data_IF_425645301469
#
_entry.id   IF_425645301469
#
_cell.length_a   1.000
_cell.length_b   1.000
_cell.length_c   1.000
_cell.angle_alpha   90.00
_cell.angle_beta   90.00
_cell.angle_gamma   90.00
#
_symmetry.space_group_name_H-M   'P 1'
#
loop_
_entity.id
_entity.type
_entity.pdbx_description
1 polymer ?
#
# COMPACT_ATOMS: atom_id res chain seq x y z
N UNK A 1 13.82 15.23 3.40
CA UNK A 1 14.42 13.55 4.32
C UNK A 1 12.70 12.96 4.42
N UNK A 2 12.74 11.46 4.35
CA UNK A 2 11.54 10.63 4.67
C UNK A 2 11.37 10.98 6.01
N UNK A 3 9.99 11.33 6.55
CA UNK A 3 9.22 11.13 7.42
C UNK A 3 9.35 9.85 8.22
N UNK A 4 10.28 9.66 8.94
CA UNK A 4 10.20 8.27 9.92
C UNK A 4 8.65 7.58 10.39
N UNK A 5 8.17 8.64 10.69
CA UNK A 5 6.53 8.08 11.18
C UNK A 5 5.99 6.97 10.26
N UNK A 6 6.14 7.82 8.57
CA UNK A 6 5.51 7.18 7.47
C UNK A 6 5.70 5.36 7.79
N UNK A 7 4.04 4.84 7.55
CA UNK A 7 4.26 3.50 7.78
C UNK A 7 4.76 2.80 6.57
N UNK A 8 4.51 3.63 5.05
CA UNK A 8 5.33 2.89 4.12
C UNK A 8 6.53 3.14 3.27
N UNK A 9 6.72 2.25 2.88
CA UNK A 9 8.02 2.34 1.96
C UNK A 9 7.82 1.69 0.44
N UNK A 10 7.85 2.70 -0.48
CA UNK A 10 7.76 2.14 -2.07
C UNK A 10 8.71 2.11 -2.97
N UNK A 11 8.86 0.87 -3.39
CA UNK A 11 9.97 0.53 -4.34
C UNK A 11 9.57 1.12 -5.57
N UNK A 12 10.45 0.82 -6.59
CA UNK A 12 10.77 1.12 -8.06
C UNK A 12 10.42 0.20 -8.95
N UNK A 13 10.43 -1.04 -8.15
CA UNK A 13 9.14 -2.53 -8.68
C UNK A 13 7.74 -2.74 -8.80
N UNK A 14 7.21 -1.48 -8.19
CA UNK A 14 5.81 -1.38 -7.64
C UNK A 14 5.25 -2.38 -6.24
N UNK A 15 6.33 -2.60 -5.65
CA UNK A 15 6.02 -3.03 -4.41
C UNK A 15 6.00 -2.36 -3.41
N UNK A 16 4.83 -2.37 -2.38
CA UNK A 16 5.24 -1.75 -1.48
C UNK A 16 4.72 -2.18 0.24
N UNK A 17 5.81 -1.66 0.81
CA UNK A 17 6.11 -2.62 2.64
C UNK A 17 5.32 -1.76 3.29
N UNK A 18 4.56 -2.03 4.42
CA UNK A 18 3.59 -1.39 5.25
C UNK A 18 3.68 -2.06 6.58
N UNK A 19 4.38 -1.18 7.47
CA UNK A 19 4.81 -1.78 9.14
C UNK A 19 3.07 -1.65 9.74
N UNK A 20 3.56 -3.28 10.41
CA UNK A 20 2.49 -3.12 11.27
C UNK A 20 1.78 -2.83 12.54
N UNK A 21 2.89 -2.52 13.30
CA UNK A 21 2.89 -1.62 14.37
C UNK A 21 2.95 -0.07 14.37
N UNK A 22 2.76 0.32 13.35
CA UNK A 22 2.55 1.69 13.31
C UNK A 22 1.28 2.32 13.37
N UNK A 23 1.50 3.54 14.33
CA UNK A 23 -0.06 3.82 14.47
C UNK A 23 -0.80 4.81 13.26
N UNK A 24 -0.43 4.04 12.12
CA UNK A 24 -0.53 4.86 11.05
C UNK A 24 -1.13 3.51 9.76
N UNK A 25 -1.19 2.24 10.40
CA UNK A 25 -1.28 1.35 9.93
C UNK A 25 -2.56 1.05 9.05
N UNK A 26 -3.74 0.77 10.30
CA UNK A 26 -4.62 0.81 9.39
C UNK A 26 -5.62 1.93 8.00
N UNK A 27 -4.84 3.05 8.31
CA UNK A 27 -5.64 3.96 7.44
C UNK A 27 -4.51 3.56 6.45
N UNK A 28 -3.36 3.23 6.26
CA UNK A 28 -2.11 3.19 5.06
C UNK A 28 -3.05 1.50 4.73
N UNK A 29 -3.25 0.78 5.30
CA UNK A 29 -3.75 -0.36 4.81
C UNK A 29 -5.19 -0.76 4.05
N UNK A 30 -6.02 0.53 4.29
CA UNK A 30 -7.30 0.79 3.85
C UNK A 30 -7.19 1.59 3.01
N UNK A 31 -6.45 2.62 2.68
CA UNK A 31 -5.93 3.13 1.52
C UNK A 31 -5.49 2.47 0.44
N UNK A 32 -4.40 1.50 0.61
CA UNK A 32 -3.48 1.04 0.10
C UNK A 32 -4.60 -0.37 -0.47
N UNK A 33 -5.50 -0.69 0.29
CA UNK A 33 -6.49 -1.97 -0.74
C UNK A 33 -7.40 -1.55 -1.88
N UNK A 34 -7.49 -0.04 -1.75
CA UNK A 34 -8.29 0.22 -3.04
C UNK A 34 -7.36 0.29 -4.51
N UNK A 35 -6.02 0.45 -4.24
CA UNK A 35 -5.54 0.31 -5.82
C UNK A 35 -4.27 -0.61 -5.82
N UNK A 36 -4.06 -1.53 -4.61
CA UNK A 36 -2.91 -1.99 -4.66
C UNK A 36 -3.30 -3.85 -4.29
N UNK A 37 -2.95 -4.55 -4.94
CA UNK A 37 -3.05 -5.73 -4.49
C UNK A 37 -2.03 -6.25 -3.12
N UNK A 38 -2.54 -6.93 -1.85
CA UNK A 38 -2.11 -8.00 -0.73
C UNK A 38 -1.58 -9.40 -1.57
N UNK A 39 0.23 -9.22 -1.35
CA UNK A 39 0.99 -10.60 -1.59
C UNK A 39 1.35 -10.81 -0.20
N UNK A 40 1.53 -10.97 0.90
CA UNK A 40 1.42 -11.03 2.03
C UNK A 40 1.51 -10.81 3.08
N UNK A 41 0.90 -11.05 4.20
CA UNK A 41 0.71 -10.73 5.67
C UNK A 41 1.61 -11.39 6.28
N UNK A 42 2.56 -11.42 7.00
CA UNK A 42 3.26 -11.59 8.31
C UNK A 42 3.14 -10.36 9.36
N UNK A 43 3.23 -10.71 10.26
CA UNK A 43 3.76 -10.45 11.44
C UNK A 43 3.88 -8.67 11.39
N UNK A 44 4.66 -8.59 11.04
CA UNK A 44 5.75 -7.02 11.38
C UNK A 44 5.37 -6.10 9.79
N UNK A 45 5.41 -7.18 8.60
CA UNK A 45 5.80 -6.02 7.39
C UNK A 45 4.71 -6.90 6.37
N UNK A 46 3.50 -6.42 5.97
CA UNK A 46 2.51 -6.32 4.86
C UNK A 46 3.50 -6.11 3.49
N UNK A 47 3.15 -6.92 2.40
CA UNK A 47 3.62 -6.65 1.01
C UNK A 47 2.47 -6.42 -0.04
N UNK A 48 2.53 -5.73 -0.57
CA UNK A 48 1.72 -5.02 -1.49
C UNK A 48 2.43 -4.57 -2.36
N UNK A 49 1.62 -4.72 -4.10
CA UNK A 49 1.75 -4.86 -5.44
C UNK A 49 0.94 -4.08 -6.14
N UNK A 50 1.76 -2.82 -6.65
CA UNK A 50 0.60 -1.78 -7.48
C UNK A 50 0.82 -2.37 -9.18
N UNK A 51 -0.48 -2.97 -9.52
CA UNK A 51 -0.11 -3.68 -10.55
C UNK A 51 -0.96 -2.80 -11.61
N UNK A 52 -1.37 -2.94 -13.15
CA UNK A 52 -2.17 -2.43 -14.49
C UNK A 52 -3.20 -2.20 -13.91
N UNK A 53 -4.25 -3.41 -13.34
CA UNK A 53 -5.47 -4.26 -13.35
C UNK A 53 -5.69 -3.17 -11.83
N UNK A 54 -5.07 -3.36 -10.77
CA UNK A 54 -5.38 -2.85 -9.42
C UNK A 54 -5.58 -1.26 -9.65
N UNK A 55 -4.36 -0.87 -10.62
CA UNK A 55 -4.78 0.70 -10.87
C UNK A 55 -6.12 0.73 -11.74
N UNK A 56 -6.58 -0.11 -12.74
CA UNK A 56 -7.70 0.11 -13.71
C UNK A 56 -8.66 -0.05 -12.39
N UNK A 57 -9.18 -1.01 -11.81
CA UNK A 57 -9.72 -1.11 -11.03
C UNK A 57 -10.41 0.13 -9.90
N UNK A 58 -9.16 0.82 -9.48
CA UNK A 58 -9.24 1.63 -8.82
C UNK A 58 -10.12 3.06 -9.37
N UNK A 59 -9.77 2.95 -10.39
CA UNK A 59 -9.97 3.99 -12.04
C UNK A 59 -11.74 4.02 -11.83
N UNK A 60 -11.46 2.69 -12.18
CA UNK A 60 -13.00 2.47 -12.57
C UNK A 60 -14.66 3.12 -11.40
N UNK A 61 -13.85 2.23 -10.30
CA UNK A 61 -14.82 2.95 -9.22
C UNK A 61 -14.48 4.61 -8.86
N UNK A 62 -14.00 5.51 -9.60
CA UNK A 62 -13.80 6.89 -9.66
C UNK A 62 -12.45 7.23 -8.74
N UNK A 63 -11.36 6.20 -8.91
CA UNK A 63 -10.40 7.35 -7.97
C UNK A 63 -9.66 7.92 -8.98
N UNK A 64 -9.49 8.71 -8.58
CA UNK A 64 -8.43 9.82 -9.63
C UNK A 64 -6.86 10.18 -8.55
N UNK A 65 -5.99 10.51 -9.60
CA UNK A 65 -4.78 10.84 -9.14
C UNK A 65 -4.98 11.83 -7.83
#
# INVERSE_FOLDING_TARGET
MPDPRNPLIVQSDKSVLLEVDNERYEDARDSLARFAELVKSPEYVHTYRITPLSLWNAAAVGMTP
#
